data_IF_677961892441
#
_entry.id   IF_677961892441
#
_cell.length_a   1.000
_cell.length_b   1.000
_cell.length_c   1.000
_cell.angle_alpha   90.00
_cell.angle_beta   90.00
_cell.angle_gamma   90.00
#
_symmetry.space_group_name_H-M   'P 1'
#
loop_
_entity.id
_entity.type
_entity.pdbx_description
1 polymer ?
#
# COMPACT_ATOMS: atom_id res chain seq x y z
N UNK A 1 -42.81 5.88 45.87
CA UNK A 1 -41.49 5.26 45.87
C UNK A 1 -41.51 4.26 45.02
N UNK A 2 -41.33 4.92 43.61
CA UNK A 2 -40.96 5.81 43.18
C UNK A 2 -39.78 6.43 42.67
N UNK A 3 -38.79 6.29 42.07
CA UNK A 3 -37.46 7.08 42.28
C UNK A 3 -36.09 6.39 42.96
N UNK A 4 -35.24 5.13 42.34
CA UNK A 4 -33.90 5.89 42.01
C UNK A 4 -33.52 4.81 41.31
N UNK A 5 -34.07 3.73 40.72
CA UNK A 5 -32.88 2.75 39.67
C UNK A 5 -33.30 2.83 38.29
N UNK A 6 -33.54 3.97 37.54
CA UNK A 6 -33.97 3.72 35.80
C UNK A 6 -32.80 5.48 35.40
N UNK A 7 -32.35 6.01 36.05
CA UNK A 7 -31.62 7.58 35.86
C UNK A 7 -30.22 7.58 35.70
N UNK A 8 -29.04 6.88 35.62
CA UNK A 8 -28.03 6.57 35.41
C UNK A 8 -27.26 5.73 34.59
N UNK A 9 -27.71 6.05 33.39
CA UNK A 9 -26.58 5.27 32.20
C UNK A 9 -26.59 6.03 30.81
N UNK A 10 -28.24 6.47 31.19
CA UNK A 10 -28.58 6.94 29.29
C UNK A 10 -27.95 8.44 29.22
N UNK A 11 -27.16 9.08 29.47
CA UNK A 11 -26.60 10.32 29.24
C UNK A 11 -24.82 10.34 29.44
N UNK A 12 -24.22 9.79 28.37
CA UNK A 12 -23.09 10.57 27.49
C UNK A 12 -22.78 9.88 26.63
N UNK A 13 -22.86 11.02 24.86
CA UNK A 13 -23.11 10.39 23.96
C UNK A 13 -23.75 9.75 22.90
N UNK A 14 -25.29 11.05 23.02
CA UNK A 14 -25.91 10.99 21.83
C UNK A 14 -25.02 12.00 21.19
N UNK A 15 -24.30 11.95 20.07
CA UNK A 15 -24.02 12.45 19.07
C UNK A 15 -24.79 12.16 17.63
N UNK A 16 -25.18 13.29 17.27
CA UNK A 16 -26.12 13.35 15.67
C UNK A 16 -25.41 12.37 14.29
N UNK A 17 -26.28 11.39 13.95
CA UNK A 17 -25.93 10.73 12.84
C UNK A 17 -26.00 11.60 11.38
N UNK A 18 -24.88 12.70 11.61
CA UNK A 18 -24.84 13.61 10.70
C UNK A 18 -23.51 14.48 10.57
N UNK A 19 -22.57 13.35 10.60
CA UNK A 19 -21.32 13.81 9.97
C UNK A 19 -20.17 12.53 9.86
N UNK A 20 -20.57 11.75 8.77
CA UNK A 20 -19.26 10.81 8.46
C UNK A 20 -19.01 11.02 6.76
N UNK A 21 -19.27 12.08 6.36
CA UNK A 21 -18.64 12.09 4.94
C UNK A 21 -17.38 13.05 4.79
N UNK A 22 -16.59 12.54 5.51
CA UNK A 22 -15.09 12.58 5.74
C UNK A 22 -14.52 11.47 4.96
N UNK A 23 -15.48 10.29 4.31
CA UNK A 23 -14.65 9.77 3.12
C UNK A 23 -14.32 10.75 1.95
N UNK A 24 -13.48 12.24 2.17
CA UNK A 24 -12.68 12.40 1.28
C UNK A 24 -12.10 11.00 0.49
N UNK A 25 -13.22 10.54 -0.34
CA UNK A 25 -12.18 9.96 -1.43
C UNK A 25 -11.28 9.89 -1.60
N UNK A 26 -9.78 8.98 -1.05
CA UNK A 26 -8.71 8.55 -1.02
C UNK A 26 -8.95 8.53 -2.59
N UNK A 27 -8.16 9.33 -3.24
CA UNK A 27 -7.97 9.88 -4.77
C UNK A 27 -6.76 8.52 -5.09
N UNK A 28 -7.15 7.59 -4.65
CA UNK A 28 -6.28 6.27 -4.74
C UNK A 28 -6.30 5.83 -6.01
N UNK A 29 -7.05 6.30 -7.07
CA UNK A 29 -6.62 6.22 -8.31
C UNK A 29 -5.40 7.80 -8.75
N UNK A 30 -5.19 8.00 -7.95
CA UNK A 30 -4.20 9.16 -8.65
C UNK A 30 -2.72 8.56 -9.83
N UNK A 31 -3.26 9.20 -11.16
CA UNK A 31 -3.03 8.48 -12.06
C UNK A 31 -1.59 9.08 -11.85
N UNK A 32 -0.71 8.86 -11.92
CA UNK A 32 0.98 9.12 -12.40
C UNK A 32 1.06 10.26 -13.51
N UNK A 33 1.57 11.34 -13.02
CA UNK A 33 1.71 12.62 -13.93
C UNK A 33 2.37 12.29 -15.13
N UNK A 34 3.90 11.45 -14.76
CA UNK A 34 4.69 11.34 -16.13
C UNK A 34 5.22 9.55 -15.77
N UNK A 35 5.82 9.03 -16.77
CA UNK A 35 6.75 7.78 -16.35
C UNK A 35 8.23 8.02 -16.47
N UNK A 36 8.90 7.60 -16.16
CA UNK A 36 10.91 7.37 -16.20
C UNK A 36 11.15 6.12 -16.35
N UNK A 37 12.09 6.15 -16.72
CA UNK A 37 12.95 4.90 -16.37
C UNK A 37 14.10 4.89 -15.51
N UNK A 38 14.59 3.78 -14.84
CA UNK A 38 15.38 4.41 -13.85
C UNK A 38 16.63 4.27 -14.32
N UNK A 39 17.69 5.11 -14.50
CA UNK A 39 18.92 5.21 -15.17
C UNK A 39 20.59 4.25 -14.47
N UNK A 40 20.16 4.02 -12.77
CA UNK A 40 21.10 3.12 -12.11
C UNK A 40 19.98 2.66 -11.11
N UNK A 41 20.91 1.63 -10.40
CA UNK A 41 20.41 0.52 -9.41
C UNK A 41 20.20 1.63 -8.21
N UNK A 42 19.12 1.62 -6.92
CA UNK A 42 18.87 1.89 -5.98
C UNK A 42 17.90 1.02 -5.56
N UNK A 43 17.84 1.10 -4.08
CA UNK A 43 17.06 0.14 -3.01
C UNK A 43 15.67 0.68 -3.38
N UNK A 44 15.41 1.68 -4.00
CA UNK A 44 13.63 2.07 -4.44
C UNK A 44 13.78 1.39 -5.60
N UNK A 45 14.57 1.37 -6.60
CA UNK A 45 14.50 1.01 -8.42
C UNK A 45 14.17 -0.41 -7.79
N UNK A 46 15.03 -1.31 -6.88
CA UNK A 46 14.55 -2.67 -6.46
C UNK A 46 13.59 -3.30 -6.04
N UNK A 47 12.75 -1.99 -5.20
CA UNK A 47 11.04 -2.58 -4.40
C UNK A 47 10.61 -2.59 -5.78
N UNK A 48 10.55 -1.20 -6.71
CA UNK A 48 9.83 -0.98 -7.98
C UNK A 48 10.05 -2.19 -8.66
N UNK A 49 11.08 -2.92 -8.99
CA UNK A 49 11.26 -3.77 -10.11
C UNK A 49 10.30 -5.16 -8.87
N UNK A 50 10.19 -5.32 -8.00
CA UNK A 50 9.61 -6.14 -7.65
C UNK A 50 8.17 -6.15 -7.66
N UNK A 51 7.77 -5.16 -7.62
CA UNK A 51 6.45 -4.81 -7.54
C UNK A 51 5.65 -5.01 -9.29
N UNK A 52 6.71 -4.51 -10.38
CA UNK A 52 6.49 -4.38 -11.20
C UNK A 52 6.51 -6.26 -11.88
N UNK A 53 7.42 -6.61 -11.57
CA UNK A 53 7.91 -8.13 -12.20
C UNK A 53 6.24 -8.94 -11.12
N UNK A 54 5.93 -8.45 -10.10
CA UNK A 54 4.35 -8.78 -9.51
C UNK A 54 3.14 -8.60 -10.14
N UNK A 55 3.21 -7.48 -11.35
CA UNK A 55 2.00 -6.89 -12.04
C UNK A 55 1.57 -5.62 -11.55
N UNK A 56 2.51 -4.99 -11.07
CA UNK A 56 1.64 -3.90 -10.28
C UNK A 56 2.95 -2.91 -10.49
N UNK A 57 2.20 -1.44 -10.84
CA UNK A 57 3.20 -0.39 -11.09
C UNK A 57 4.07 0.01 -9.81
N UNK A 58 3.69 0.04 -8.89
CA UNK A 58 4.58 0.35 -7.34
C UNK A 58 3.74 0.21 -6.40
N UNK A 59 3.93 0.66 -4.72
CA UNK A 59 3.39 0.32 -3.66
C UNK A 59 2.08 0.45 -3.67
N UNK A 60 1.90 1.93 -3.83
CA UNK A 60 0.75 2.69 -3.82
C UNK A 60 -0.30 1.70 -4.79
N UNK A 61 -0.38 1.47 -5.79
CA UNK A 61 -0.82 0.55 -6.28
C UNK A 61 -1.50 -1.34 -5.57
N UNK A 62 -0.19 -2.09 -5.18
CA UNK A 62 -0.31 -2.24 -4.84
C UNK A 62 -0.99 -2.68 -3.23
N UNK A 63 -1.13 -1.75 -1.98
CA UNK A 63 -1.85 -1.52 -1.36
C UNK A 63 -3.45 -0.93 -1.23
N UNK A 64 -3.79 -0.79 -2.78
CA UNK A 64 -4.67 -0.18 -3.08
C UNK A 64 -5.69 -1.54 -3.55
N UNK A 65 -5.10 -1.94 -4.20
CA UNK A 65 -5.91 -3.50 -4.86
C UNK A 65 -5.87 -4.91 -3.49
N UNK A 66 -5.21 -4.82 -2.88
CA UNK A 66 -4.91 -5.89 -2.53
C UNK A 66 -4.88 -5.80 -0.80
N UNK A 67 -4.92 -4.05 -0.32
CA UNK A 67 -5.55 -3.83 1.10
C UNK A 67 -4.82 -4.54 2.17
N UNK A 68 -3.48 -4.84 2.30
CA UNK A 68 -2.92 -5.81 3.12
C UNK A 68 -1.58 -5.34 3.01
N UNK A 69 -0.74 -5.56 4.27
CA UNK A 69 0.26 -4.78 4.67
C UNK A 69 1.70 -5.75 3.61
N UNK A 70 2.48 -4.81 3.28
CA UNK A 70 3.44 -5.62 2.46
C UNK A 70 4.93 -6.14 3.63
N UNK A 71 5.22 -7.41 3.38
CA UNK A 71 6.52 -8.24 4.34
C UNK A 71 7.54 -7.54 3.54
N UNK A 72 8.44 -7.22 4.43
CA UNK A 72 9.32 -7.01 4.25
C UNK A 72 10.79 -7.32 5.08
N UNK A 73 11.85 -7.95 3.98
CA UNK A 73 13.09 -7.97 4.88
C UNK A 73 13.97 -7.08 6.33
N UNK A 74 13.79 -7.24 7.53
CA UNK A 74 13.99 -6.79 8.26
C UNK A 74 15.61 -6.00 8.37
N UNK A 75 16.80 -6.60 7.52
CA UNK A 75 17.87 -5.86 6.96
C UNK A 75 17.86 -4.37 6.56
N UNK A 76 17.35 -5.01 5.08
CA UNK A 76 17.23 -4.42 3.84
C UNK A 76 16.29 -3.46 3.48
N UNK A 77 14.71 -4.10 3.74
CA UNK A 77 13.60 -2.99 3.81
C UNK A 77 13.05 -3.63 2.39
N UNK A 78 13.59 -4.66 1.72
CA UNK A 78 13.19 -5.34 0.15
C UNK A 78 12.03 -5.98 0.63
N UNK A 79 11.03 -5.67 -0.53
CA UNK A 79 10.00 -6.73 -0.38
C UNK A 79 10.17 -8.18 -0.22
N UNK A 80 9.35 -8.65 0.45
CA UNK A 80 9.66 -10.32 0.89
C UNK A 80 9.16 -10.98 0.18
N UNK A 81 7.64 -10.77 -0.18
CA UNK A 81 6.43 -11.38 -0.71
C UNK A 81 5.52 -10.48 -1.17
N UNK A 82 4.88 -10.94 -2.38
CA UNK A 82 3.84 -9.86 -2.96
C UNK A 82 2.75 -11.37 -3.60
N UNK A 83 1.15 -10.92 -3.46
CA UNK A 83 0.57 -12.04 -4.39
C UNK A 83 0.39 -10.86 -5.45
N UNK A 84 0.53 -11.68 -6.15
CA UNK A 84 -0.50 -11.61 -7.79
C UNK A 84 -1.73 -11.49 -7.93
N UNK A 85 -1.70 -10.66 -9.32
CA UNK A 85 -3.38 -10.74 -9.54
C UNK A 85 -3.92 -12.21 -9.90
N UNK A 86 -3.52 -12.97 -10.39
CA UNK A 86 -4.30 -14.44 -10.87
C UNK A 86 -3.70 -15.14 -9.08
N UNK A 87 -3.57 -14.40 -7.56
CA UNK A 87 -3.76 -14.65 -5.94
C UNK A 87 -2.29 -15.86 -6.08
N UNK A 88 -0.99 -15.80 -7.30
CA UNK A 88 -0.52 -16.69 -7.04
C UNK A 88 0.44 -15.75 -6.33
N UNK A 89 1.57 -16.41 -5.39
CA UNK A 89 2.74 -15.51 -4.53
C UNK A 89 4.31 -15.78 -5.42
N UNK A 90 4.69 -14.59 -5.37
CA UNK A 90 6.18 -14.17 -5.39
C UNK A 90 6.89 -13.61 -4.27
N UNK A 91 8.28 -14.84 -4.46
CA UNK A 91 8.80 -14.20 -2.71
C UNK A 91 10.59 -14.44 -3.19
N UNK A 92 10.74 -13.11 -2.70
CA UNK A 92 12.08 -12.49 -3.27
C UNK A 92 13.06 -12.77 -1.43
N UNK A 93 14.54 -12.57 -2.69
CA UNK A 93 15.63 -13.05 -1.61
C UNK A 93 15.93 -11.34 -0.47
N UNK A 94 16.54 -11.32 0.09
CA UNK A 94 16.44 -10.73 1.26
C UNK A 94 17.80 -9.70 0.35
N UNK A 95 18.17 -10.42 -0.59
CA UNK A 95 19.92 -9.83 -1.26
C UNK A 95 18.83 -9.19 -2.92
N UNK A 96 19.89 -8.33 -2.96
CA UNK A 96 19.70 -7.92 -4.59
C UNK A 96 18.72 -8.57 -5.36
N UNK A 97 18.11 -8.51 -6.68
CA UNK A 97 17.54 -9.37 -7.61
C UNK A 97 17.43 -8.53 -8.84
N UNK A 98 17.28 -6.70 -8.95
CA UNK A 98 17.55 -6.29 -9.77
C UNK A 98 18.75 -6.09 -10.63
N UNK A 99 19.23 -7.28 -11.80
CA UNK A 99 20.83 -7.13 -12.58
C UNK A 99 20.30 -5.89 -13.09
N UNK A 100 21.83 -5.06 -13.55
CA UNK A 100 22.22 -4.01 -14.29
C UNK A 100 21.87 -3.56 -15.88
N UNK A 101 21.32 -4.74 -16.21
CA UNK A 101 20.58 -4.72 -17.34
C UNK A 101 19.08 -4.51 -17.46
N UNK A 102 18.64 -5.40 -16.18
CA UNK A 102 17.26 -4.99 -15.82
C UNK A 102 16.81 -3.21 -15.67
N UNK A 103 17.81 -2.52 -14.42
CA UNK A 103 17.25 -1.61 -14.17
C UNK A 103 16.99 -0.96 -15.39
N UNK A 104 17.24 -0.74 -16.36
CA UNK A 104 16.65 0.53 -17.46
C UNK A 104 15.29 -0.13 -17.87
N UNK A 105 14.57 -1.10 -17.44
CA UNK A 105 13.03 -1.63 -17.54
C UNK A 105 12.44 -1.09 -16.84
N UNK A 106 12.85 -1.15 -15.81
CA UNK A 106 12.25 -0.51 -13.92
C UNK A 106 11.89 1.22 -14.72
N UNK A 107 9.82 0.70 -14.70
CA UNK A 107 9.57 2.11 -14.70
C UNK A 107 9.02 2.82 -13.34
N UNK A 108 9.60 4.30 -13.17
CA UNK A 108 9.52 4.94 -12.53
C UNK A 108 8.27 5.94 -12.54
N UNK A 109 7.11 6.20 -11.48
CA UNK A 109 5.80 6.55 -11.63
C UNK A 109 6.08 8.09 -11.02
N UNK A 110 5.71 9.29 -11.31
CA UNK A 110 5.92 10.39 -10.58
C UNK A 110 4.61 10.73 -10.36
N UNK A 111 4.09 11.01 -9.29
CA UNK A 111 2.49 11.05 -9.14
C UNK A 111 2.28 13.18 -8.62
#
# INVERSE_FOLDING_TARGET
MKHQHTLYQEAIYGLPVGEMACATLMNGNSQPKSMSRARMWTDEVENLYRFQQAGYRDELEYRQIKQVEIERWPMSGYVKKLQRRDNTFYYYSKRRECDDKEVNKVKMYVY
#
